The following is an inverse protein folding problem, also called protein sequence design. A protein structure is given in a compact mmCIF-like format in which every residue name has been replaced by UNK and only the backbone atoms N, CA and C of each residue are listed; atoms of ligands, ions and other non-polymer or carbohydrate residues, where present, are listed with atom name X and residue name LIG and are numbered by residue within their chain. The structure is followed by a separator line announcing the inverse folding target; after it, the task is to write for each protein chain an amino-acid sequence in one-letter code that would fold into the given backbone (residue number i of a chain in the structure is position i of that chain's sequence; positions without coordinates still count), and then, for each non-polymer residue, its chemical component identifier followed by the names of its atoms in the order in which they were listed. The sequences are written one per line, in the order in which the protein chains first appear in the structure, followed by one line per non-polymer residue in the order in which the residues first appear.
data_IF_981996546334
#
_entry.id   IF_981996546334
#
_cell.length_a   1.000
_cell.length_b   1.000
_cell.length_c   1.000
_cell.angle_alpha   90.00
_cell.angle_beta   90.00
_cell.angle_gamma   90.00
#
_symmetry.space_group_name_H-M   'P 1'
#
loop_
_entity.id
_entity.type
_entity.pdbx_description
1 polymer ?
#
# COMPACT_ATOMS: atom_id res chain seq x y z
N UNK A 1 -27.47 29.67 -15.27
CA UNK A 1 -26.21 29.50 -14.62
C UNK A 1 -26.47 28.97 -13.02
N UNK A 2 -26.39 27.90 -12.54
CA UNK A 2 -25.48 26.64 -12.67
C UNK A 2 -26.41 24.97 -12.35
N UNK A 3 -25.72 24.11 -13.19
CA UNK A 3 -25.99 22.54 -13.00
C UNK A 3 -25.55 22.03 -11.86
N UNK A 4 -25.95 21.11 -10.93
CA UNK A 4 -25.40 20.16 -10.53
C UNK A 4 -24.55 19.94 -9.66
N UNK A 5 -25.21 20.31 -8.10
CA UNK A 5 -24.22 19.45 -7.32
C UNK A 5 -24.98 18.00 -6.52
N UNK A 6 -23.60 17.04 -7.10
CA UNK A 6 -23.95 15.90 -7.20
C UNK A 6 -23.43 15.47 -5.36
N UNK A 7 -23.99 16.25 -4.29
CA UNK A 7 -23.69 15.44 -3.02
C UNK A 7 -23.58 14.25 -2.39
N UNK A 8 -23.06 13.33 -2.91
CA UNK A 8 -23.63 11.94 -3.10
C UNK A 8 -22.14 10.81 -3.43
N UNK A 9 -21.50 11.67 -4.60
CA UNK A 9 -20.51 10.46 -5.07
C UNK A 9 -18.74 10.94 -5.25
N UNK A 10 -18.56 12.52 -4.53
CA UNK A 10 -17.31 13.02 -4.45
C UNK A 10 -16.32 12.65 -3.33
N UNK A 11 -16.31 11.32 -2.62
CA UNK A 11 -14.79 11.20 -2.16
C UNK A 11 -13.67 12.56 -2.99
N UNK A 12 -13.90 13.71 -2.70
CA UNK A 12 -13.33 14.63 -3.13
C UNK A 12 -11.88 14.28 -4.19
N UNK A 13 -12.06 14.72 -5.71
CA UNK A 13 -11.12 14.20 -6.09
C UNK A 13 -9.55 14.90 -6.07
N UNK A 14 -9.84 15.80 -5.08
CA UNK A 14 -8.46 15.95 -3.69
C UNK A 14 -8.09 14.48 -2.98
N UNK A 15 -8.59 14.22 -2.08
CA UNK A 15 -8.77 13.19 -1.29
C UNK A 15 -8.05 12.42 -1.86
N UNK A 16 -8.80 11.84 -3.27
CA UNK A 16 -8.14 10.62 -4.11
C UNK A 16 -6.62 11.08 -5.06
N UNK A 17 -6.19 12.36 -4.48
CA UNK A 17 -4.70 12.68 -4.98
C UNK A 17 -4.05 12.77 -4.17
N UNK A 18 -4.76 13.53 -2.94
CA UNK A 18 -3.43 13.14 -1.67
C UNK A 18 -3.34 11.72 -1.08
N UNK A 19 -4.26 10.58 -0.96
CA UNK A 19 -4.14 9.14 -1.33
C UNK A 19 -2.83 9.03 -2.25
N UNK A 20 -3.19 9.14 -3.29
CA UNK A 20 -2.41 8.52 -4.64
C UNK A 20 -0.81 8.85 -4.18
N UNK A 21 -0.76 10.50 -3.96
CA UNK A 21 0.53 11.51 -3.80
C UNK A 21 1.20 10.63 -2.07
N UNK A 22 0.42 10.45 -1.52
CA UNK A 22 0.91 9.52 0.11
C UNK A 22 1.44 8.17 0.00
N UNK A 23 0.30 7.21 -0.91
CA UNK A 23 0.70 6.44 -1.46
C UNK A 23 1.70 5.84 -2.19
N UNK A 24 2.38 6.92 -3.02
CA UNK A 24 3.38 7.16 -3.75
C UNK A 24 4.72 7.51 -2.95
N UNK A 25 4.77 8.01 -1.82
CA UNK A 25 5.47 8.16 -0.74
C UNK A 25 5.63 7.23 0.20
N UNK A 26 4.77 6.60 0.73
CA UNK A 26 5.09 5.58 1.34
C UNK A 26 6.22 4.32 0.32
N UNK A 27 4.91 4.04 -0.29
CA UNK A 27 6.26 2.88 -1.45
C UNK A 27 7.54 3.54 -1.62
N UNK A 28 8.03 4.66 -2.17
CA UNK A 28 9.21 5.16 -1.97
C UNK A 28 10.02 4.71 -1.10
N UNK A 29 9.53 5.05 0.24
CA UNK A 29 9.92 5.39 1.60
C UNK A 29 10.36 3.68 1.54
N UNK A 30 9.17 2.56 1.62
CA UNK A 30 9.35 1.10 1.78
C UNK A 30 10.58 0.92 0.61
N UNK A 31 10.49 1.21 -0.36
CA UNK A 31 11.87 1.06 -1.54
C UNK A 31 13.38 1.46 -0.83
N UNK A 32 12.99 2.32 -0.26
CA UNK A 32 14.15 2.95 0.40
C UNK A 32 14.81 1.94 1.86
N UNK A 33 13.91 1.46 2.42
CA UNK A 33 14.30 0.29 3.37
C UNK A 33 14.34 -0.61 3.66
N UNK A 34 14.67 -1.03 2.07
CA UNK A 34 14.54 -2.71 0.95
C UNK A 34 15.39 -2.33 0.70
N UNK A 35 15.84 -3.65 -0.20
CA UNK A 35 16.99 -3.93 -1.20
C UNK A 35 16.32 -3.69 -2.28
N UNK A 36 16.66 -3.14 -3.58
CA UNK A 36 16.15 -2.97 -4.84
C UNK A 36 15.36 -4.16 -5.74
N UNK A 37 15.99 -5.27 -5.50
CA UNK A 37 15.30 -6.45 -5.56
C UNK A 37 13.58 -6.44 -5.47
N UNK A 38 13.33 -5.92 -3.98
CA UNK A 38 12.00 -5.71 -3.92
C UNK A 38 11.00 -4.73 -5.15
N UNK A 39 10.21 -5.02 -5.44
CA UNK A 39 9.31 -4.55 -6.19
C UNK A 39 7.90 -3.85 -5.49
N UNK A 40 8.00 -2.06 -5.43
CA UNK A 40 6.41 -1.80 -4.77
C UNK A 40 6.09 -1.07 -5.78
N UNK A 41 4.37 -1.50 -5.44
CA UNK A 41 3.37 -0.77 -6.65
C UNK A 41 2.50 -0.10 -5.30
N UNK A 42 1.38 0.81 -6.25
CA UNK A 42 0.74 1.64 -5.14
C UNK A 42 -0.78 1.38 -5.94
N UNK A 43 -1.94 1.18 -5.68
CA UNK A 43 -3.35 0.70 -5.88
C UNK A 43 -4.21 1.79 -5.29
N UNK A 44 -5.17 2.77 -6.25
CA UNK A 44 -6.39 3.47 -4.95
C UNK A 44 -7.22 2.24 -5.04
N UNK A 45 -7.76 1.91 -3.77
CA UNK A 45 -8.79 0.54 -3.45
C UNK A 45 -10.49 1.43 -3.19
N UNK A 46 -11.56 1.33 -4.18
CA UNK A 46 -12.59 2.25 -3.55
C UNK A 46 -13.34 0.65 -2.35
N UNK A 47 -13.30 0.85 -1.30
CA UNK A 47 -13.97 0.24 -0.27
C UNK A 47 -15.04 0.87 0.03
N UNK A 48 -16.12 0.11 1.05
CA UNK A 48 -17.22 0.29 1.69
C UNK A 48 -17.24 2.04 2.80
N UNK A 49 -16.12 1.77 3.26
CA UNK A 49 -15.86 2.68 4.25
C UNK A 49 -15.36 4.27 3.86
N UNK A 50 -15.04 4.06 1.94
CA UNK A 50 -14.45 5.01 1.23
C UNK A 50 -13.11 4.91 0.56
N UNK A 51 -12.37 5.52 0.07
CA UNK A 51 -11.16 5.45 -0.58
C UNK A 51 -10.18 5.17 0.01
N UNK A 52 -9.55 4.27 -0.54
CA UNK A 52 -7.96 3.89 0.42
C UNK A 52 -6.81 3.49 -0.39
N UNK A 53 -5.93 4.13 -0.20
CA UNK A 53 -4.43 3.58 -0.52
C UNK A 53 -3.97 2.12 -0.57
N UNK A 54 -3.59 1.45 -1.59
CA UNK A 54 -3.17 0.12 -0.95
C UNK A 54 -1.77 0.09 -1.43
N UNK A 55 -0.69 -0.39 -0.85
CA UNK A 55 0.81 -0.37 -0.76
C UNK A 55 1.15 -2.00 -0.97
N UNK A 56 1.20 -2.38 -2.36
CA UNK A 56 1.79 -4.27 -2.41
C UNK A 56 3.31 -3.95 -2.77
N UNK A 57 4.04 -4.78 -1.98
CA UNK A 57 5.76 -5.47 -1.91
C UNK A 57 5.45 -6.32 -2.64
N UNK A 58 6.48 -6.79 -3.71
CA UNK A 58 6.62 -8.17 -4.23
C UNK A 58 7.98 -8.57 -3.65
N UNK A 59 8.75 -9.84 -3.02
CA UNK A 59 9.42 -9.74 -2.55
C UNK A 59 10.22 -10.61 -3.76
N UNK A 60 10.98 -10.68 -4.00
CA UNK A 60 12.11 -11.66 -5.13
C UNK A 60 11.85 -12.99 -4.90
N UNK A 61 11.59 -13.42 -3.45
CA UNK A 61 11.48 -14.93 -3.32
C UNK A 61 10.10 -15.46 -2.15
N UNK A 62 9.39 -14.59 -2.27
CA UNK A 62 8.33 -14.74 -1.66
C UNK A 62 6.54 -14.75 -2.41
N UNK A 63 5.45 -14.04 -1.09
CA UNK A 63 4.46 -13.93 -1.85
C UNK A 63 4.11 -12.16 -2.02
N UNK A 64 3.42 -11.63 -3.04
CA UNK A 64 3.02 -10.25 -2.45
C UNK A 64 2.66 -10.17 -1.23
N UNK A 65 3.06 -8.92 -0.59
CA UNK A 65 2.56 -8.39 0.43
C UNK A 65 1.77 -7.19 0.34
N UNK A 66 0.64 -7.23 0.60
CA UNK A 66 0.05 -5.38 0.41
C UNK A 66 -1.07 -4.89 2.13
N UNK A 67 -0.44 -3.55 2.13
CA UNK A 67 -1.39 -3.38 3.07
C UNK A 67 -2.16 -2.00 2.65
N UNK A 68 -3.54 -2.27 3.24
CA UNK A 68 -4.38 -0.73 2.61
C UNK A 68 -4.14 0.40 3.76
N UNK A 69 -4.21 1.85 3.80
CA UNK A 69 -4.63 2.45 4.71
C UNK A 69 -5.22 3.70 3.64
N UNK A 70 -5.59 4.29 4.71
CA UNK A 70 -6.33 6.19 4.64
C UNK A 70 -6.03 7.23 4.68
N UNK A 71 -6.57 8.19 4.34
CA UNK A 71 -5.97 9.71 4.63
C UNK A 71 -5.59 9.98 5.96
N UNK A 72 -6.60 9.65 6.98
CA UNK A 72 -6.38 10.18 7.94
C UNK A 72 -5.15 9.13 8.81
N UNK A 73 -4.42 7.96 8.28
CA UNK A 73 -3.25 7.52 8.85
C UNK A 73 -2.14 8.36 8.06
N UNK A 74 -2.38 8.83 6.86
CA UNK A 74 -1.44 9.01 6.46
C UNK A 74 -1.18 11.02 7.02
N UNK A 75 -2.17 11.41 7.17
CA UNK A 75 -2.26 13.00 8.10
C UNK A 75 -1.87 12.75 9.97
N UNK A 76 -1.22 11.74 10.34
CA UNK A 76 -0.64 11.36 11.32
C UNK A 76 0.75 12.02 11.33
N UNK A 77 1.52 12.46 12.32
CA UNK A 77 2.86 12.78 12.54
C UNK A 77 3.60 11.18 11.95
N UNK A 78 4.69 11.27 11.23
CA UNK A 78 5.46 10.23 10.56
C UNK A 78 4.85 9.12 10.02
N UNK A 79 3.11 9.36 10.12
CA UNK A 79 2.08 8.24 9.49
C UNK A 79 2.89 7.30 8.00
N UNK A 80 3.33 8.25 7.40
CA UNK A 80 3.74 7.61 6.33
C UNK A 80 5.19 6.96 6.11
N UNK A 81 5.60 7.39 6.98
CA UNK A 81 7.15 5.97 7.89
C UNK A 81 6.77 4.83 8.30
N UNK A 82 5.87 5.52 9.20
CA UNK A 82 5.64 3.92 9.75
C UNK A 82 4.84 3.31 9.11
N UNK A 83 4.01 3.77 8.21
CA UNK A 83 3.26 2.49 7.17
C UNK A 83 4.34 2.11 6.31
N UNK A 84 4.97 3.35 6.26
CA UNK A 84 6.33 2.16 5.17
C UNK A 84 7.15 1.10 5.88
N UNK A 85 7.36 1.29 6.99
CA UNK A 85 8.13 0.50 8.31
C UNK A 85 7.25 -1.00 8.25
N UNK A 86 5.98 -0.61 8.43
CA UNK A 86 5.28 -1.91 8.72
C UNK A 86 5.32 -2.72 7.37
N UNK A 87 4.85 -2.33 6.36
CA UNK A 87 5.15 -2.89 4.97
C UNK A 87 6.46 -3.55 4.51
N UNK A 88 7.28 -2.73 5.12
CA UNK A 88 8.66 -3.15 4.60
C UNK A 88 9.56 -4.58 5.71
N UNK A 89 8.68 -4.20 7.09
CA UNK A 89 9.01 -5.73 7.94
C UNK A 89 7.90 -6.64 7.37
N UNK A 90 6.65 -6.77 6.77
CA UNK A 90 6.06 -7.35 6.66
C UNK A 90 6.58 -8.09 5.01
N UNK A 91 6.55 -7.43 4.62
CA UNK A 91 7.90 -8.27 3.28
C UNK A 91 9.28 -8.83 3.34
N UNK A 92 9.93 -8.05 4.29
CA UNK A 92 11.29 -8.64 4.89
C UNK A 92 10.75 -10.57 5.30
N UNK A 93 10.04 -10.12 5.94
CA UNK A 93 9.47 -11.44 6.92
C UNK A 93 9.33 -12.18 5.91
N UNK A 94 8.28 -12.23 4.94
CA UNK A 94 7.52 -12.96 4.01
C UNK A 94 8.84 -13.30 3.14
N UNK A 95 9.90 -12.81 2.77
CA UNK A 95 11.05 -13.25 2.12
C UNK A 95 12.33 -14.02 3.15
N UNK A 96 12.04 -13.78 4.38
CA UNK A 96 12.76 -14.39 5.15
C UNK A 96 12.04 -15.95 5.83
N UNK A 97 10.43 -15.88 5.54
CA UNK A 97 9.55 -17.07 6.19
C UNK A 97 9.25 -18.08 4.31
N UNK A 98 9.85 -17.59 3.83
CA UNK A 98 9.59 -18.60 2.55
C UNK A 98 11.40 -19.26 2.08
N UNK A 99 12.16 -19.91 2.94
CA UNK A 99 13.19 -20.41 2.76
C UNK A 99 12.84 -21.78 1.66
N UNK A 100 12.38 -21.66 0.29
CA UNK A 100 11.64 -22.87 0.00
C UNK A 100 10.42 -23.47 0.18
N UNK A 101 9.40 -22.97 -0.38
CA UNK A 101 8.00 -24.12 -0.23
C UNK A 101 8.58 -25.30 -0.76
N UNK A 102 9.04 -26.30 -0.25
CA UNK A 102 9.63 -27.84 -0.75
C UNK A 102 7.86 -28.20 -0.81
N UNK A 103 7.21 -28.56 -2.27
CA UNK A 103 6.04 -28.97 -2.21
C UNK A 103 6.63 -30.68 -1.84
N UNK A 104 6.20 -30.44 -0.88
CA UNK A 104 5.41 -32.71 -0.71
C UNK A 104 4.78 -33.00 -1.41
N UNK A 105 5.58 -33.21 -2.85
CA UNK A 105 4.63 -34.25 -3.69
C UNK A 105 3.51 -35.19 -2.93
N UNK A 106 2.84 -34.86 -2.58
CA UNK A 106 2.21 -36.13 -1.67
C UNK A 106 1.75 -37.90 -2.85
N UNK A 107 2.88 -38.29 -2.11
CA UNK A 107 2.02 -39.74 -2.98
C UNK A 107 0.80 -40.29 -4.03
#
# INVERSE_FOLDING_TARGET
MHSNHDETTELTTDERRQLRAGGTAVAARTRELLSREFVVGTELVDSHDGVQAAVAVQPPNGTVVSAGFQLSELAEDGGTDDIAQQIAAGAALEAMSNPSRHQPTGQ
#
